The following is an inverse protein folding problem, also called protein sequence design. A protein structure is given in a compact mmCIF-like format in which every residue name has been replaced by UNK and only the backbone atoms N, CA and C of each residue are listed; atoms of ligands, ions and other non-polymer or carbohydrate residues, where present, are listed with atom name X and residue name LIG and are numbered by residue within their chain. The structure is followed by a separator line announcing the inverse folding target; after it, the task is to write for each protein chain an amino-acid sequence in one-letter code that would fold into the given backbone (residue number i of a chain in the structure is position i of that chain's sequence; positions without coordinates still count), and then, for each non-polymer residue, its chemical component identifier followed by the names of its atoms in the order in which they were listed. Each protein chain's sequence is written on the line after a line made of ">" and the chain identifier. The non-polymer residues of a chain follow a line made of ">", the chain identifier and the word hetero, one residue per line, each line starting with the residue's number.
data_IF_709441324061
#
_entry.id   IF_709441324061
#
_cell.length_a   1.000
_cell.length_b   1.000
_cell.length_c   1.000
_cell.angle_alpha   90.00
_cell.angle_beta   90.00
_cell.angle_gamma   90.00
#
_symmetry.space_group_name_H-M   'P 1'
#
loop_
_entity.id
_entity.type
_entity.pdbx_description
1 polymer ?
#
# COMPACT_ATOMS: atom_id res chain seq x y z
N UNK A 1 18.83 21.47 7.17
CA UNK A 1 19.30 21.75 5.70
C UNK A 1 18.65 22.69 4.93
N UNK A 2 17.05 22.89 4.75
CA UNK A 2 16.57 23.04 4.01
C UNK A 2 15.97 24.63 4.39
N UNK A 3 16.50 25.35 5.81
CA UNK A 3 16.70 26.57 6.35
C UNK A 3 17.64 27.01 6.11
N UNK A 4 19.07 26.39 5.95
CA UNK A 4 20.52 26.58 5.28
C UNK A 4 20.31 26.75 4.13
N UNK A 5 19.62 26.33 3.16
CA UNK A 5 19.56 26.44 1.98
C UNK A 5 18.50 27.95 2.22
N UNK A 6 17.53 27.91 2.40
CA UNK A 6 17.25 29.31 2.45
C UNK A 6 17.95 30.66 3.05
N UNK A 7 18.83 30.47 3.80
CA UNK A 7 19.80 31.58 4.55
C UNK A 7 20.89 31.77 3.28
N UNK A 8 21.21 30.80 2.73
CA UNK A 8 22.25 31.08 1.13
C UNK A 8 21.61 31.63 0.63
N UNK A 9 20.11 31.39 -0.07
CA UNK A 9 19.69 32.44 -1.17
C UNK A 9 19.04 33.47 -0.28
N UNK A 10 19.33 34.08 0.60
CA UNK A 10 18.88 35.41 1.25
C UNK A 10 20.68 36.13 1.01
N UNK A 11 21.52 35.21 1.41
CA UNK A 11 22.84 36.00 1.40
C UNK A 11 23.37 36.38 0.04
N UNK A 12 22.86 34.87 -1.09
CA UNK A 12 23.40 35.58 -2.51
C UNK A 12 22.66 36.70 -3.00
N UNK A 13 21.28 36.62 -2.44
CA UNK A 13 20.39 38.28 -2.85
C UNK A 13 21.01 39.68 -2.26
N UNK A 14 21.43 39.86 -1.41
CA UNK A 14 22.34 40.83 -1.01
C UNK A 14 23.83 41.26 -1.41
N UNK A 15 24.05 40.36 -2.36
CA UNK A 15 25.15 40.41 -3.04
C UNK A 15 24.77 41.50 -4.36
N UNK A 16 24.55 41.13 -4.87
CA UNK A 16 23.93 41.32 -6.35
C UNK A 16 22.86 42.83 -6.21
N UNK A 17 22.75 43.23 -5.27
CA UNK A 17 21.92 44.67 -5.54
C UNK A 17 20.46 44.72 -5.85
N UNK A 18 20.10 43.45 -5.50
CA UNK A 18 18.24 43.70 -6.16
C UNK A 18 17.44 44.28 -5.13
N UNK A 19 17.36 45.43 -5.68
CA UNK A 19 15.87 45.65 -4.59
C UNK A 19 15.02 45.19 -5.17
N UNK A 20 14.35 44.66 -4.31
CA UNK A 20 13.03 43.02 -4.12
C UNK A 20 12.02 44.56 -3.87
N UNK A 21 11.07 44.41 -4.66
CA UNK A 21 9.98 45.01 -4.60
C UNK A 21 8.92 44.16 -3.96
N UNK A 22 7.41 44.48 -3.23
CA UNK A 22 6.58 44.06 -2.99
C UNK A 22 5.78 42.73 -3.88
N UNK A 23 6.13 42.91 -5.24
CA UNK A 23 5.93 42.24 -6.22
C UNK A 23 6.66 40.79 -6.35
N UNK A 24 7.77 40.75 -6.05
CA UNK A 24 9.12 40.34 -6.05
C UNK A 24 8.93 39.00 -4.77
N UNK A 25 8.43 39.62 -3.71
CA UNK A 25 8.48 38.88 -2.50
C UNK A 25 7.25 37.53 -2.74
N UNK A 26 6.16 37.55 -3.95
CA UNK A 26 5.52 36.59 -4.40
C UNK A 26 5.90 35.80 -5.07
N UNK A 27 7.10 36.38 -5.90
CA UNK A 27 7.54 35.12 -7.16
C UNK A 27 8.73 34.59 -6.39
N UNK A 28 9.32 35.04 -5.16
CA UNK A 28 10.41 34.28 -4.62
C UNK A 28 9.90 33.18 -3.73
N UNK A 29 8.58 33.62 -3.15
CA UNK A 29 7.59 32.65 -1.99
C UNK A 29 7.65 31.53 -2.97
N UNK A 30 7.27 31.88 -4.28
CA UNK A 30 6.62 30.41 -5.18
C UNK A 30 7.87 29.86 -5.68
N UNK A 31 8.66 30.46 -6.25
CA UNK A 31 10.04 30.04 -6.54
C UNK A 31 10.48 28.67 -5.49
N UNK A 32 10.68 29.62 -4.05
CA UNK A 32 10.59 28.40 -2.71
C UNK A 32 10.21 27.81 -2.99
N UNK A 33 8.93 27.96 -2.72
CA UNK A 33 7.74 26.62 -2.89
C UNK A 33 8.33 25.52 -4.09
N UNK A 34 8.12 26.24 -5.31
CA UNK A 34 8.47 25.08 -6.02
C UNK A 34 9.89 24.60 -5.71
N UNK A 35 11.11 25.09 -5.85
CA UNK A 35 12.53 24.66 -5.00
C UNK A 35 12.24 23.54 -3.94
N UNK A 36 11.04 23.76 -3.11
CA UNK A 36 11.33 22.61 -2.12
C UNK A 36 10.48 21.66 -2.33
N UNK A 37 9.16 22.32 -3.09
CA UNK A 37 8.60 20.32 -4.18
C UNK A 37 9.33 20.09 -4.76
N UNK A 38 10.08 20.36 -5.63
CA UNK A 38 11.06 19.94 -6.42
C UNK A 38 12.64 18.95 -5.82
N UNK A 39 12.42 19.29 -4.85
CA UNK A 39 13.69 18.96 -3.96
C UNK A 39 13.70 17.45 -3.31
N UNK A 40 14.74 16.56 -4.19
CA UNK A 40 14.80 14.85 -3.90
C UNK A 40 14.64 14.61 -2.36
N UNK A 41 14.74 15.19 -2.02
CA UNK A 41 14.64 15.31 -0.25
C UNK A 41 12.99 15.46 -0.25
N UNK A 42 12.45 16.51 -0.77
CA UNK A 42 10.88 16.17 -0.37
C UNK A 42 10.10 15.07 -1.33
N UNK A 43 10.53 14.69 -2.58
CA UNK A 43 9.98 13.81 -3.67
C UNK A 43 10.20 12.64 -3.31
N UNK A 44 11.98 12.67 -2.79
CA UNK A 44 12.03 10.76 -2.27
C UNK A 44 12.66 10.76 -1.50
N UNK A 45 11.90 9.58 -0.47
CA UNK A 45 12.79 9.41 0.85
C UNK A 45 13.38 8.48 0.83
N UNK A 46 14.89 9.25 0.90
CA UNK A 46 16.18 8.42 1.02
C UNK A 46 16.52 8.91 2.20
N UNK A 47 16.93 7.54 2.48
CA UNK A 47 17.76 6.95 3.79
C UNK A 47 19.19 7.62 3.46
N UNK A 48 19.64 8.06 4.94
CA UNK A 48 21.14 8.97 4.52
C UNK A 48 22.23 7.67 5.17
N UNK A 49 22.64 7.07 4.79
CA UNK A 49 23.53 5.90 4.40
C UNK A 49 24.89 6.33 4.99
N UNK A 50 25.23 6.06 6.46
CA UNK A 50 26.88 6.09 7.26
C UNK A 50 27.58 5.82 5.86
N UNK A 51 28.74 7.01 6.31
CA UNK A 51 29.95 6.63 5.58
C UNK A 51 30.90 5.40 5.87
N UNK A 52 30.96 5.03 4.86
CA UNK A 52 32.15 4.07 4.38
C UNK A 52 31.20 2.40 4.81
N UNK A 53 29.73 2.15 4.82
CA UNK A 53 29.25 1.24 4.47
C UNK A 53 29.85 0.23 3.21
N UNK A 54 29.76 -0.87 3.56
CA UNK A 54 30.08 -1.75 2.87
C UNK A 54 28.58 -2.87 2.07
N UNK A 55 28.74 -3.34 0.94
CA UNK A 55 27.86 -4.27 0.41
C UNK A 55 27.47 -5.43 1.49
N UNK A 56 26.04 -5.01 2.18
CA UNK A 56 26.12 -6.14 3.02
C UNK A 56 26.20 -6.20 4.67
N UNK A 57 26.37 -4.91 4.91
CA UNK A 57 26.77 -4.42 5.89
C UNK A 57 25.48 -3.71 6.93
N UNK A 58 24.76 -4.25 7.96
CA UNK A 58 23.88 -3.89 8.67
C UNK A 58 24.22 -2.51 9.13
N UNK A 59 23.26 -1.50 9.25
CA UNK A 59 23.13 -0.69 10.22
C UNK A 59 21.69 -0.13 10.70
N UNK A 60 21.92 0.36 11.86
CA UNK A 60 20.46 1.05 12.45
C UNK A 60 20.22 2.70 11.64
N UNK A 61 18.72 2.68 11.48
CA UNK A 61 17.98 3.65 10.81
C UNK A 61 17.85 4.63 12.36
N UNK A 62 17.84 5.90 12.19
CA UNK A 62 17.28 7.22 13.34
C UNK A 62 16.18 6.58 13.56
N UNK A 63 15.53 7.19 14.48
CA UNK A 63 13.94 6.92 14.69
C UNK A 63 13.10 7.98 13.79
N UNK A 64 13.85 9.29 13.50
CA UNK A 64 13.01 10.01 12.71
C UNK A 64 12.52 8.98 11.19
N UNK A 65 13.58 8.86 10.62
CA UNK A 65 13.48 7.65 9.55
C UNK A 65 12.81 6.58 9.70
N UNK A 66 12.66 5.71 10.94
CA UNK A 66 12.19 4.95 11.40
C UNK A 66 10.38 5.17 11.29
N UNK A 67 10.32 6.39 11.83
CA UNK A 67 9.11 6.66 12.18
C UNK A 67 7.82 6.84 10.55
N UNK A 68 9.15 7.17 10.16
CA UNK A 68 8.45 7.82 8.47
C UNK A 68 8.62 6.34 7.96
N UNK A 69 9.48 5.51 8.08
CA UNK A 69 8.82 3.93 7.26
C UNK A 69 8.08 3.49 7.66
N UNK A 70 7.68 3.21 9.32
CA UNK A 70 6.63 2.27 9.66
C UNK A 70 5.08 3.29 9.20
N UNK A 71 5.14 4.77 9.60
CA UNK A 71 3.51 5.61 9.36
C UNK A 71 3.42 5.04 7.22
N UNK A 72 4.68 5.31 6.61
CA UNK A 72 3.99 5.06 5.23
C UNK A 72 3.93 3.73 5.15
N UNK A 73 4.46 2.45 5.80
CA UNK A 73 4.00 1.55 5.87
C UNK A 73 3.16 1.13 6.00
N UNK A 74 2.14 1.28 7.33
CA UNK A 74 0.87 0.69 8.22
C UNK A 74 -0.17 2.07 7.28
N UNK A 75 0.21 3.43 6.99
CA UNK A 75 -0.98 4.55 7.40
C UNK A 75 -0.62 4.70 5.31
N UNK A 76 0.23 4.27 5.09
CA UNK A 76 0.54 5.02 3.84
C UNK A 76 0.49 6.68 3.71
N UNK A 77 0.99 7.59 4.82
CA UNK A 77 0.51 8.73 5.38
C UNK A 77 1.96 9.43 6.26
N UNK A 78 1.96 10.34 6.52
CA UNK A 78 3.39 11.11 7.38
C UNK A 78 3.10 10.55 8.58
N UNK A 79 3.88 10.55 9.71
CA UNK A 79 4.11 10.34 11.11
C UNK A 79 3.23 11.42 11.83
N UNK A 80 1.99 10.89 12.71
CA UNK A 80 1.23 11.79 13.50
C UNK A 80 2.16 12.13 14.62
N UNK A 81 1.82 13.27 15.14
CA UNK A 81 2.16 13.93 16.64
C UNK A 81 3.45 13.15 17.36
N UNK A 82 1.97 12.17 17.91
CA UNK A 82 2.65 10.70 19.07
C UNK A 82 4.25 10.08 18.68
N UNK A 83 3.71 9.49 17.28
CA UNK A 83 4.96 9.18 16.52
C UNK A 83 6.17 9.98 15.92
N UNK A 84 6.10 11.22 16.16
CA UNK A 84 7.33 11.94 15.77
C UNK A 84 7.69 12.43 17.05
N UNK A 85 6.79 12.87 17.73
CA UNK A 85 7.49 13.34 18.97
C UNK A 85 8.47 11.77 19.70
N UNK A 86 7.85 10.81 19.81
CA UNK A 86 9.12 9.88 20.19
C UNK A 86 10.45 9.80 19.27
N UNK A 87 10.00 9.76 18.15
CA UNK A 87 11.36 9.68 17.28
C UNK A 87 12.30 11.16 17.55
N UNK A 88 11.65 12.14 17.45
CA UNK A 88 12.46 13.27 17.91
C UNK A 88 13.10 13.38 19.29
N UNK A 89 12.75 12.04 20.16
CA UNK A 89 13.10 12.03 21.42
C UNK A 89 13.92 11.08 21.29
N UNK A 90 14.33 10.13 20.41
CA UNK A 90 15.12 9.29 20.19
C UNK A 90 14.63 7.99 21.44
N UNK A 91 13.37 8.22 21.04
CA UNK A 91 12.25 6.92 22.32
C UNK A 91 11.94 5.81 20.93
N UNK A 92 11.87 5.87 19.66
CA UNK A 92 10.77 4.98 19.06
C UNK A 92 11.34 3.87 18.88
N UNK A 93 13.34 3.94 19.43
CA UNK A 93 13.60 2.49 18.75
C UNK A 93 13.42 1.38 20.23
N UNK A 94 13.50 1.92 21.03
CA UNK A 94 12.81 1.22 22.36
C UNK A 94 11.95 0.23 22.35
N UNK A 95 12.18 -1.20 21.70
CA UNK A 95 11.31 -2.26 22.39
C UNK A 95 9.93 -2.06 22.53
N UNK A 96 9.49 -1.57 23.66
CA UNK A 96 8.57 -0.94 24.41
C UNK A 96 7.58 -0.34 23.74
N UNK A 97 8.29 0.93 23.33
CA UNK A 97 7.22 2.28 22.75
C UNK A 97 7.32 2.09 21.01
N UNK A 98 8.27 0.99 20.27
CA UNK A 98 8.28 0.71 19.16
C UNK A 98 6.39 -0.46 18.89
N UNK A 99 6.63 -1.69 19.75
CA UNK A 99 5.38 -2.44 19.98
C UNK A 99 4.07 -1.64 20.46
N UNK A 100 4.20 -0.81 20.86
CA UNK A 100 2.90 0.14 21.71
C UNK A 100 2.36 1.04 20.42
N UNK A 101 3.53 1.65 19.64
CA UNK A 101 3.45 1.91 18.36
C UNK A 101 2.80 1.32 17.62
N UNK A 102 3.07 0.12 17.06
CA UNK A 102 2.23 -0.64 16.28
C UNK A 102 1.19 -0.93 16.38
N UNK A 103 1.21 -1.66 17.50
CA UNK A 103 -0.35 -2.11 18.19
C UNK A 103 -1.71 -0.64 17.46
N UNK A 104 -0.98 0.46 18.00
CA UNK A 104 -1.52 1.82 17.94
C UNK A 104 -2.07 1.96 16.71
N UNK A 105 -1.35 1.99 15.60
CA UNK A 105 -1.38 2.01 14.62
C UNK A 105 -2.18 1.31 13.86
N UNK A 106 -2.10 -0.09 14.26
CA UNK A 106 -2.55 -0.94 13.74
C UNK A 106 -4.11 -1.11 13.82
N UNK A 107 -4.17 -0.24 15.22
CA UNK A 107 -5.71 -0.24 15.15
C UNK A 107 -6.53 0.80 14.70
N UNK A 108 -5.98 1.72 14.21
CA UNK A 108 -6.45 3.36 13.70
C UNK A 108 -6.91 3.16 12.32
N UNK A 109 -8.28 3.34 11.72
CA UNK A 109 -9.05 3.31 10.52
C UNK A 109 -7.59 3.69 9.58
N UNK A 110 -6.81 4.16 9.14
CA UNK A 110 -5.88 4.52 8.72
C UNK A 110 -4.98 3.13 8.44
N UNK A 111 -4.72 2.20 8.77
CA UNK A 111 -4.34 0.81 8.82
C UNK A 111 -5.02 -0.08 7.49
N UNK A 112 -6.42 0.20 7.54
CA UNK A 112 -6.64 0.33 5.93
C UNK A 112 -5.82 0.22 4.87
N UNK A 113 -5.03 1.36 4.88
CA UNK A 113 -4.53 1.62 3.77
C UNK A 113 -3.18 0.33 3.20
N UNK A 114 -2.86 -0.40 4.68
CA UNK A 114 -1.94 -1.40 4.77
C UNK A 114 -2.59 -2.52 3.98
N UNK A 115 -3.64 -2.74 3.72
CA UNK A 115 -4.27 -4.18 2.65
C UNK A 115 -4.57 -3.46 1.32
N UNK A 116 -5.24 -2.81 1.14
CA UNK A 116 -5.07 -1.74 -0.05
C UNK A 116 -3.86 -1.68 -1.12
N UNK A 117 -2.91 -0.93 -0.04
CA UNK A 117 -1.88 -0.33 -1.02
C UNK A 117 -0.76 -1.75 -1.04
N UNK A 118 -0.19 -1.85 0.16
CA UNK A 118 0.67 -3.14 -0.09
C UNK A 118 0.11 -4.45 -0.62
N UNK A 119 -0.75 -5.56 -0.75
CA UNK A 119 -1.49 -6.23 -0.97
C UNK A 119 -1.69 -6.29 -2.68
N UNK A 120 -1.96 -5.13 -2.91
CA UNK A 120 -2.22 -4.57 -5.00
C UNK A 120 -0.79 -4.58 -4.96
N UNK A 121 -0.09 -3.91 -4.30
CA UNK A 121 1.58 -3.76 -4.78
C UNK A 121 2.21 -5.31 -4.60
N UNK A 122 2.63 -5.77 -3.92
CA UNK A 122 2.84 -7.07 -3.78
C UNK A 122 2.62 -7.75 -4.82
N UNK A 123 1.03 -8.05 -4.93
CA UNK A 123 0.06 -8.82 -6.05
C UNK A 123 0.01 -8.54 -7.01
N UNK A 124 0.79 -7.31 -7.72
CA UNK A 124 0.73 -6.68 -8.86
C UNK A 124 -1.05 -6.43 -9.36
N UNK A 125 -1.59 -5.90 -8.51
CA UNK A 125 -3.18 -6.17 -9.00
C UNK A 125 -3.84 -5.13 -9.69
N UNK A 126 -2.19 -4.02 -10.31
CA UNK A 126 -2.93 -3.24 -11.77
C UNK A 126 -3.27 -3.80 -12.98
N UNK A 127 -2.83 -5.43 -13.20
CA UNK A 127 -2.85 -6.12 -13.98
C UNK A 127 -4.60 -6.58 -13.93
N UNK A 128 -5.71 -6.30 -12.70
CA UNK A 128 -6.92 -6.23 -12.88
C UNK A 128 -7.35 -5.05 -13.30
N UNK A 129 -7.14 -4.00 -13.49
CA UNK A 129 -7.78 -2.84 -14.31
C UNK A 129 -7.30 -3.32 -16.24
N UNK A 130 -6.40 -3.95 -16.33
CA UNK A 130 -6.06 -4.15 -17.34
C UNK A 130 -6.75 -5.25 -18.48
N UNK A 131 -6.76 -6.11 -17.47
CA UNK A 131 -7.68 -7.23 -17.95
C UNK A 131 -9.44 -6.73 -18.16
N UNK A 132 -9.53 -6.76 -19.23
CA UNK A 132 -10.83 -6.86 -19.36
C UNK A 132 -11.76 -8.11 -20.25
N UNK A 133 -12.38 -8.82 -19.02
CA UNK A 133 -13.17 -10.11 -19.46
C UNK A 133 -13.56 -10.11 -20.67
N UNK A 134 -13.93 -10.88 -21.20
CA UNK A 134 -14.80 -11.53 -22.16
C UNK A 134 -15.76 -12.18 -22.02
N UNK A 135 -17.46 -10.72 -22.24
CA UNK A 135 -18.25 -11.16 -21.49
C UNK A 135 -19.30 -11.91 -22.75
N UNK A 136 -18.94 -12.59 -23.61
CA UNK A 136 -19.36 -13.61 -24.32
C UNK A 136 -18.94 -15.15 -23.62
N UNK A 137 -18.12 -15.45 -23.27
CA UNK A 137 -17.24 -16.50 -22.53
C UNK A 137 -17.59 -16.45 -21.06
N UNK A 138 -17.76 -15.53 -20.90
CA UNK A 138 -17.94 -14.92 -18.93
C UNK A 138 -18.64 -14.40 -18.69
N UNK A 139 -20.17 -14.54 -18.83
CA UNK A 139 -21.27 -13.81 -18.42
C UNK A 139 -21.28 -13.85 -17.27
N UNK A 140 -21.31 -12.83 -16.12
CA UNK A 140 -21.49 -12.78 -14.95
C UNK A 140 -22.86 -13.42 -14.88
N UNK A 141 -23.30 -13.95 -14.13
CA UNK A 141 -24.61 -14.27 -13.32
C UNK A 141 -25.44 -13.11 -12.67
N UNK A 142 -25.55 -12.05 -12.76
CA UNK A 142 -25.72 -10.46 -12.77
C UNK A 142 -25.86 -9.83 -14.13
N UNK A 143 -25.88 -10.70 -15.46
CA UNK A 143 -25.62 -9.50 -16.55
C UNK A 143 -24.20 -9.23 -17.33
N UNK A 144 -24.35 -8.54 -17.98
CA UNK A 144 -22.60 -8.16 -18.23
C UNK A 144 -21.83 -7.15 -17.54
N UNK A 145 -21.75 -7.54 -16.18
CA UNK A 145 -21.20 -6.36 -15.06
C UNK A 145 -19.91 -6.92 -14.78
N UNK A 146 -18.94 -5.40 -14.98
CA UNK A 146 -17.65 -5.69 -14.78
C UNK A 146 -17.34 -6.66 -13.19
N UNK A 147 -16.99 -7.28 -12.83
CA UNK A 147 -16.79 -8.00 -11.08
C UNK A 147 -15.60 -7.47 -10.68
N UNK A 148 -15.27 -6.83 -11.32
CA UNK A 148 -13.60 -6.08 -11.16
C UNK A 148 -13.09 -5.17 -9.50
N UNK A 149 -14.86 -4.46 -9.50
CA UNK A 149 -14.67 -4.02 -8.16
C UNK A 149 -15.32 -4.34 -7.00
N UNK A 150 -16.11 -5.60 -7.50
CA UNK A 150 -16.31 -6.67 -6.31
C UNK A 150 -15.24 -7.57 -5.86
N UNK A 151 -14.12 -8.32 -6.93
CA UNK A 151 -12.90 -8.56 -6.48
C UNK A 151 -11.65 -7.93 -6.10
N UNK A 152 -11.85 -6.50 -6.22
CA UNK A 152 -10.60 -5.91 -5.37
C UNK A 152 -11.25 -5.42 -4.19
N UNK A 153 -12.78 -5.53 -3.74
CA UNK A 153 -13.22 -5.07 -2.29
C UNK A 153 -13.13 -6.71 -1.80
N UNK A 154 -13.28 -7.87 -2.42
CA UNK A 154 -13.43 -9.02 -1.93
C UNK A 154 -11.60 -9.18 -1.33
N UNK A 155 -11.07 -8.90 -2.33
CA UNK A 155 -9.51 -9.16 -1.58
C UNK A 155 -8.62 -8.08 -0.57
N UNK A 156 -9.10 -6.90 -0.63
CA UNK A 156 -9.08 -6.10 0.32
C UNK A 156 -9.29 -6.32 1.57
N UNK A 157 -10.70 -6.89 1.82
CA UNK A 157 -11.52 -7.02 3.21
C UNK A 157 -10.64 -8.34 3.48
N UNK A 158 -10.75 -9.73 2.86
CA UNK A 158 -9.85 -10.90 2.92
C UNK A 158 -8.37 -10.42 3.83
N UNK A 159 -7.87 -9.50 2.63
CA UNK A 159 -6.44 -9.36 3.34
C UNK A 159 -6.30 -8.52 5.07
N UNK A 160 -7.14 -7.17 4.93
CA UNK A 160 -7.39 -6.70 6.22
C UNK A 160 -8.07 -7.58 7.55
N UNK A 161 -8.55 -8.63 6.87
CA UNK A 161 -9.31 -9.24 8.20
C UNK A 161 -7.99 -10.07 8.91
N UNK A 162 -7.30 -10.48 8.09
CA UNK A 162 -6.05 -11.65 8.13
C UNK A 162 -4.96 -10.69 9.39
N UNK A 163 -4.66 -9.83 8.52
CA UNK A 163 -3.82 -8.45 9.22
C UNK A 163 -4.22 -7.71 10.53
N UNK A 164 -5.86 -7.56 10.92
CA UNK A 164 -6.75 -7.15 12.07
C UNK A 164 -7.04 -8.35 13.00
N UNK A 165 -6.89 -9.35 12.79
CA UNK A 165 -7.11 -10.33 13.79
C UNK A 165 -6.14 -10.92 14.07
N UNK A 166 -4.88 -10.50 13.69
CA UNK A 166 -3.39 -10.68 14.17
C UNK A 166 -3.35 -12.68 13.64
N UNK A 167 -3.72 -13.27 12.75
CA UNK A 167 -3.67 -14.28 11.97
C UNK A 167 -2.02 -14.71 11.70
N UNK A 168 -2.40 -15.90 11.32
CA UNK A 168 -0.92 -16.43 11.14
C UNK A 168 -0.62 -16.28 9.18
N UNK A 169 0.48 -15.46 9.05
CA UNK A 169 0.85 -15.06 7.66
C UNK A 169 0.14 -16.39 6.46
N UNK A 170 0.15 -17.85 7.37
CA UNK A 170 -0.16 -19.19 5.87
C UNK A 170 -1.53 -18.74 5.85
N UNK A 171 -2.46 -17.87 6.51
CA UNK A 171 -3.57 -18.19 6.89
C UNK A 171 -4.45 -17.23 5.34
N UNK A 172 -3.16 -15.95 4.76
CA UNK A 172 -3.23 -15.95 3.65
C UNK A 172 -3.62 -16.99 2.77
N UNK A 173 -2.46 -18.26 2.69
CA UNK A 173 -2.97 -19.16 1.65
C UNK A 173 -4.04 -20.28 1.93
N UNK A 174 -4.76 -20.56 3.47
CA UNK A 174 -5.04 -21.16 3.73
C UNK A 174 -6.62 -20.94 4.84
N UNK A 175 -6.82 -19.82 4.66
CA UNK A 175 -8.17 -19.27 5.22
C UNK A 175 -9.30 -19.56 4.26
N UNK A 176 -10.02 -20.42 4.91
CA UNK A 176 -11.55 -20.82 4.51
C UNK A 176 -12.67 -19.98 4.43
N UNK A 177 -12.31 -18.74 4.82
CA UNK A 177 -13.33 -17.44 4.33
C UNK A 177 -12.92 -16.74 3.53
N UNK A 178 -14.49 -15.64 3.02
CA UNK A 178 -14.17 -14.66 2.15
C UNK A 178 -14.82 -13.78 2.38
N UNK A 179 -15.31 -12.94 1.96
CA UNK A 179 -16.06 -11.60 1.90
C UNK A 179 -16.64 -11.06 0.15
N UNK A 180 -18.02 -11.19 0.63
CA UNK A 180 -19.07 -11.32 -0.68
C UNK A 180 -20.06 -10.52 -0.58
N UNK A 181 -20.81 -9.82 -1.21
CA UNK A 181 -22.06 -9.20 -1.69
C UNK A 181 -23.00 -10.05 -1.93
N UNK A 182 -24.18 -9.77 -2.99
CA UNK A 182 -25.49 -10.86 -3.40
C UNK A 182 -24.33 -11.23 -4.99
N UNK A 183 -23.81 -9.87 -5.78
CA UNK A 183 -23.40 -10.09 -6.37
C UNK A 183 -22.21 -10.91 -7.11
N UNK A 184 -21.49 -10.76 -6.17
CA UNK A 184 -20.06 -11.50 -5.86
C UNK A 184 -20.46 -13.45 -5.57
N UNK A 185 -21.39 -13.47 -4.57
CA UNK A 185 -21.81 -14.73 -3.87
C UNK A 185 -22.68 -15.07 -4.93
N UNK A 186 -23.26 -14.75 -5.72
CA UNK A 186 -23.95 -15.14 -7.26
C UNK A 186 -22.98 -15.97 -8.14
N UNK A 187 -21.93 -15.19 -8.53
CA UNK A 187 -21.05 -15.63 -9.18
C UNK A 187 -20.16 -16.62 -8.64
N UNK A 188 -19.99 -16.84 -7.06
CA UNK A 188 -19.12 -18.16 -6.72
C UNK A 188 -20.70 -19.37 -6.74
N UNK A 189 -21.75 -19.06 -6.60
CA UNK A 189 -23.04 -20.18 -7.07
C UNK A 189 -23.00 -20.31 -5.37
N UNK A 190 -22.65 -19.00 -4.53
CA UNK A 190 -23.32 -19.01 -3.07
C UNK A 190 -24.93 -18.22 -3.09
N UNK A 191 -25.59 -18.79 -2.51
CA UNK A 191 -27.51 -18.46 -2.80
C UNK A 191 -27.75 -17.88 -1.70
N UNK A 192 -26.91 -18.20 -0.27
CA UNK A 192 -27.87 -17.54 0.97
C UNK A 192 -27.61 -15.95 1.61
N UNK A 193 -26.70 -15.28 -0.25
CA UNK A 193 -25.81 -14.03 0.09
C UNK A 193 -26.94 -12.82 -0.23
N UNK A 194 -27.98 -12.03 0.42
CA UNK A 194 -28.65 -10.76 -0.41
C UNK A 194 -28.30 -9.53 0.10
N UNK A 195 -28.26 -8.64 -1.05
CA UNK A 195 -28.04 -7.04 -0.67
C UNK A 195 -26.40 -6.70 -1.27
N UNK A 196 -26.27 -5.64 -1.36
CA UNK A 196 -25.20 -4.95 -1.34
C UNK A 196 -23.91 -5.36 -0.68
N UNK A 197 -24.42 -5.29 0.95
CA UNK A 197 -22.92 -5.16 1.66
C UNK A 197 -22.43 -6.31 1.95
N UNK A 198 -21.31 -6.07 2.01
CA UNK A 198 -19.63 -7.80 1.92
C UNK A 198 -19.98 -7.74 3.17
N UNK A 199 -19.83 -9.14 3.04
CA UNK A 199 -20.02 -9.94 4.61
C UNK A 199 -19.05 -11.01 4.60
N UNK A 200 -18.33 -11.41 5.38
CA UNK A 200 -17.85 -12.55 5.82
C UNK A 200 -18.86 -14.20 5.81
N UNK A 201 -18.20 -15.22 4.48
CA UNK A 201 -18.82 -16.31 4.04
C UNK A 201 -17.79 -16.87 4.53
N UNK A 202 -17.96 -18.43 5.07
CA UNK A 202 -17.22 -19.82 5.16
C UNK A 202 -17.24 -20.27 3.88
N UNK A 203 -16.28 -21.02 3.00
CA UNK A 203 -15.79 -21.48 1.99
C UNK A 203 -15.72 -23.08 2.27
N UNK A 204 -16.52 -23.77 1.64
CA UNK A 204 -17.00 -25.46 2.07
C UNK A 204 -15.61 -25.83 0.53
N UNK A 205 -15.91 -25.20 -0.43
CA UNK A 205 -14.63 -25.25 -1.50
C UNK A 205 -12.84 -25.40 -0.82
N UNK A 206 -12.24 -26.33 -1.53
CA UNK A 206 -11.23 -26.38 -0.89
C UNK A 206 -9.97 -25.55 -1.92
N UNK A 207 -10.86 -25.67 -2.98
CA UNK A 207 -10.48 -24.76 -4.18
C UNK A 207 -10.38 -23.23 -4.09
N UNK A 208 -11.42 -22.46 -3.17
CA UNK A 208 -11.86 -21.27 -3.20
C UNK A 208 -11.11 -20.48 -1.67
N UNK A 209 -9.95 -21.35 -1.20
CA UNK A 209 -9.42 -20.95 0.44
C UNK A 209 -8.31 -19.94 -0.09
N UNK A 210 -7.91 -18.95 0.85
CA UNK A 210 -6.62 -17.97 0.67
C UNK A 210 -6.72 -17.01 -0.53
N UNK A 211 -5.76 -16.22 -0.88
CA UNK A 211 -5.07 -15.72 -1.99
C UNK A 211 -5.79 -16.25 -3.44
N UNK A 212 -5.22 -17.25 -3.46
CA UNK A 212 -5.16 -18.22 -4.80
C UNK A 212 -6.33 -18.31 -5.29
N UNK A 213 -7.68 -18.53 -4.51
CA UNK A 213 -9.10 -18.93 -4.32
C UNK A 213 -9.40 -17.15 -5.02
N UNK A 214 -9.46 -16.33 -4.64
CA UNK A 214 -10.25 -14.70 -5.01
C UNK A 214 -9.95 -14.63 -6.22
N UNK A 215 -11.36 -14.36 -6.56
CA UNK A 215 -11.35 -13.68 -7.72
C UNK A 215 -10.33 -12.83 -8.73
N UNK A 216 -9.88 -11.77 -7.88
CA UNK A 216 -8.98 -10.89 -8.58
C UNK A 216 -7.31 -11.61 -8.84
N UNK A 217 -6.95 -12.60 -8.01
CA UNK A 217 -5.83 -13.30 -8.08
C UNK A 217 -6.01 -13.71 -9.83
N UNK A 218 -7.39 -15.16 -9.69
CA UNK A 218 -7.52 -15.75 -10.83
C UNK A 218 -7.84 -14.95 -12.02
N UNK A 219 -8.11 -14.03 -11.92
CA UNK A 219 -8.72 -12.56 -12.98
C UNK A 219 -7.11 -11.84 -13.21
N UNK A 220 -6.31 -11.54 -12.84
CA UNK A 220 -4.95 -11.09 -13.04
C UNK A 220 -4.36 -12.48 -13.46
N UNK A 221 -4.16 -13.22 -13.15
CA UNK A 221 -3.23 -14.90 -13.76
C UNK A 221 -4.15 -15.68 -15.01
N UNK A 222 -5.22 -14.53 -15.38
CA UNK A 222 -5.38 -15.84 -17.05
C UNK A 222 -5.23 -14.49 -17.89
N UNK A 223 -6.21 -15.36 -19.36
CA UNK A 223 -6.59 -13.99 -20.14
C UNK A 223 -7.83 -13.91 -20.20
N UNK A 224 -8.06 -12.82 -21.11
CA UNK A 224 -9.33 -12.46 -21.09
C UNK A 224 -10.38 -13.45 -21.60
N UNK A 225 -10.23 -14.25 -22.30
CA UNK A 225 -11.11 -15.70 -22.79
C UNK A 225 -10.60 -16.93 -21.92
N UNK A 226 -10.15 -17.04 -21.64
CA UNK A 226 -9.68 -18.76 -21.04
C UNK A 226 -8.43 -18.28 -19.81
N UNK A 227 -8.92 -19.71 -19.02
CA UNK A 227 -7.55 -19.09 -17.82
C UNK A 227 -6.50 -19.95 -18.41
N UNK A 228 -5.64 -19.91 -17.41
CA UNK A 228 -4.01 -20.29 -18.33
C UNK A 228 -3.09 -20.91 -16.49
N UNK A 229 -2.87 -22.16 -16.59
CA UNK A 229 -2.23 -22.78 -15.83
C UNK A 229 -0.65 -21.60 -15.76
N UNK A 230 0.33 -21.49 -17.35
CA UNK A 230 1.18 -20.99 -16.73
C UNK A 230 1.25 -19.55 -16.42
N UNK A 231 0.43 -18.99 -17.11
CA UNK A 231 0.49 -17.54 -16.01
C UNK A 231 0.08 -17.80 -14.50
N UNK A 232 -0.60 -18.53 -14.37
CA UNK A 232 -0.82 -18.99 -12.64
C UNK A 232 0.41 -19.58 -12.24
N UNK A 233 1.32 -20.52 -12.85
CA UNK A 233 2.88 -21.05 -12.09
C UNK A 233 3.29 -19.89 -11.89
N UNK A 234 3.34 -19.13 -13.22
CA UNK A 234 4.34 -17.72 -13.11
C UNK A 234 4.19 -16.54 -11.98
N UNK A 235 2.32 -16.22 -11.71
CA UNK A 235 1.96 -15.60 -10.76
C UNK A 235 2.65 -16.08 -9.49
N UNK A 236 2.49 -17.30 -9.03
CA UNK A 236 3.11 -18.02 -7.68
C UNK A 236 4.69 -17.37 -7.50
N UNK A 237 5.59 -17.84 -8.54
CA UNK A 237 6.97 -18.15 -8.47
C UNK A 237 7.37 -16.47 -8.52
N UNK A 238 6.66 -15.67 -9.38
CA UNK A 238 6.90 -13.85 -9.54
C UNK A 238 6.46 -13.37 -7.51
N UNK A 239 5.37 -13.21 -7.41
CA UNK A 239 5.09 -12.95 -6.31
C UNK A 239 5.06 -13.47 -4.83
N UNK A 240 4.66 -14.75 -4.89
CA UNK A 240 4.77 -15.58 -3.48
C UNK A 240 6.01 -15.85 -3.17
N UNK A 241 7.22 -16.72 -4.22
CA UNK A 241 8.55 -16.96 -4.42
C UNK A 241 9.37 -16.18 -4.62
N UNK A 242 9.14 -15.24 -4.95
CA UNK A 242 10.26 -13.85 -5.33
C UNK A 242 10.94 -14.74 -6.46
N UNK A 243 10.82 -15.58 -7.42
CA UNK A 243 11.86 -15.83 -8.28
C UNK A 243 11.11 -15.15 -9.83
N UNK A 244 12.26 -14.48 -10.47
CA UNK A 244 11.37 -13.20 -11.48
C UNK A 244 11.53 -14.49 -13.08
#
# INVERSE_FOLDING_TARGET
>A
AALVGLATLTVDAEFYNVRIGLGDWRRLGVAAAAALLASPFFLYRGERLPAGLKPGDKYQINDVELASQLSFFLWNSIPDEELLDLALKNKLSDKANFDKQIERMLADPKSKSLASNFVFQWLDMKRLDDIVPDFDVFPSASGRMDPRPEFRTELTLFADSVFREDRSVVDLLRANHTYVNERLALHYGINDVKGDQFRRVELKDSARWGLLGKGAILMAAAYPNRTSPVLRGKFILNYLEGVP
#
